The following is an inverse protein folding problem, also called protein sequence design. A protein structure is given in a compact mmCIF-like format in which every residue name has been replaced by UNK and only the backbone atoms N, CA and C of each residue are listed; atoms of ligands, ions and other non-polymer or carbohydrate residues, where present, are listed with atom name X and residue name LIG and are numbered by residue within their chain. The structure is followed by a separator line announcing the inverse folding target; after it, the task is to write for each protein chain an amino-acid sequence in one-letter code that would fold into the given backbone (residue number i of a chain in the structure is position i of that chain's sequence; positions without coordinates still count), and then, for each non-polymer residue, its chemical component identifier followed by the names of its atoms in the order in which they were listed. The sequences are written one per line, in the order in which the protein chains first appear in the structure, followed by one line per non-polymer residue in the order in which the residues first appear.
data_IF_916303011509
#
_entry.id   IF_916303011509
#
_cell.length_a   1.000
_cell.length_b   1.000
_cell.length_c   1.000
_cell.angle_alpha   90.00
_cell.angle_beta   90.00
_cell.angle_gamma   90.00
#
_symmetry.space_group_name_H-M   'P 1'
#
loop_
_entity.id
_entity.type
_entity.pdbx_description
1 polymer ?
#
# COMPACT_ATOMS: atom_id res chain seq x y z
N UNK A 1 19.50 -3.25 -18.59
CA UNK A 1 18.05 -3.30 -17.81
C UNK A 1 17.57 -2.09 -17.23
N UNK A 2 15.87 -2.35 -17.63
CA UNK A 2 15.51 -0.40 -16.99
C UNK A 2 15.41 -0.61 -15.52
N UNK A 3 15.94 0.47 -14.87
CA UNK A 3 15.54 0.39 -13.13
C UNK A 3 14.30 0.72 -13.33
N UNK A 4 13.52 -0.43 -12.41
CA UNK A 4 11.81 0.10 -12.18
C UNK A 4 11.72 1.07 -11.13
N UNK A 5 10.07 1.64 -11.67
CA UNK A 5 9.91 3.48 -11.01
C UNK A 5 8.63 2.58 -9.96
N UNK A 6 8.97 2.74 -8.88
CA UNK A 6 8.25 3.17 -7.58
C UNK A 6 7.71 4.35 -7.30
N UNK A 7 6.44 4.42 -7.01
CA UNK A 7 5.39 5.60 -6.87
C UNK A 7 5.22 5.00 -4.92
N UNK A 8 5.53 6.00 -4.51
CA UNK A 8 5.64 6.29 -2.80
C UNK A 8 4.45 7.10 -2.56
N UNK A 9 3.11 6.26 -1.99
CA UNK A 9 1.72 7.21 -1.18
C UNK A 9 2.18 7.76 -0.54
N UNK A 10 1.71 9.00 -0.40
CA UNK A 10 1.70 10.15 0.79
C UNK A 10 0.32 10.57 1.03
N UNK A 11 0.05 10.24 2.36
CA UNK A 11 -1.29 11.08 3.10
C UNK A 11 -1.01 11.71 3.84
N UNK A 12 -2.23 12.66 4.92
CA UNK A 12 -1.78 13.09 6.22
C UNK A 12 -1.34 11.78 7.27
N UNK A 13 -0.61 12.20 7.75
CA UNK A 13 0.21 11.25 8.80
C UNK A 13 0.84 10.18 8.75
N UNK A 14 0.93 10.15 7.07
CA UNK A 14 2.21 9.14 6.54
C UNK A 14 3.56 9.71 6.88
N UNK A 15 4.33 9.06 7.58
CA UNK A 15 5.72 9.43 7.69
C UNK A 15 6.65 9.15 7.33
N UNK A 16 6.53 7.87 6.90
CA UNK A 16 7.80 6.73 6.29
C UNK A 16 7.88 6.45 5.46
N UNK A 17 7.23 7.97 3.92
CA UNK A 17 7.53 8.09 2.77
C UNK A 17 8.91 8.19 2.29
N UNK A 18 9.82 8.79 3.22
CA UNK A 18 11.02 9.14 2.82
C UNK A 18 12.03 8.28 2.59
N UNK A 19 12.06 7.17 3.80
CA UNK A 19 12.63 5.70 4.22
C UNK A 19 12.17 4.90 3.47
N UNK A 20 10.94 4.78 2.69
CA UNK A 20 10.52 3.69 1.68
C UNK A 20 11.59 4.35 0.11
N UNK A 21 11.24 5.67 0.07
CA UNK A 21 11.50 5.91 -0.95
C UNK A 21 13.38 5.52 -0.93
N UNK A 22 13.89 6.06 0.06
CA UNK A 22 15.50 5.80 0.12
C UNK A 22 15.75 4.02 -0.30
N UNK A 23 14.69 3.61 0.69
CA UNK A 23 15.35 1.84 0.29
C UNK A 23 14.86 1.73 -1.27
N UNK A 24 14.13 1.61 -1.47
CA UNK A 24 13.79 1.21 -3.36
C UNK A 24 15.06 2.03 -4.34
N UNK A 25 15.67 3.43 -3.93
CA UNK A 25 16.67 3.97 -4.36
C UNK A 25 18.08 2.94 -4.32
N UNK A 26 17.77 2.71 -2.91
CA UNK A 26 19.37 1.62 -2.80
C UNK A 26 19.46 0.02 -3.81
N UNK A 27 17.93 0.02 -3.67
CA UNK A 27 17.95 -1.24 -4.25
C UNK A 27 17.65 -1.29 -6.10
N UNK A 28 17.89 -0.12 -6.35
CA UNK A 28 18.21 0.48 -7.54
C UNK A 28 17.33 0.69 -8.71
N UNK A 29 15.62 1.24 -7.82
CA UNK A 29 14.70 1.95 -8.34
C UNK A 29 14.90 3.41 -8.82
N UNK A 30 14.18 3.88 -9.04
CA UNK A 30 13.46 5.40 -9.38
C UNK A 30 11.78 5.66 -8.31
N UNK A 31 12.33 6.48 -7.43
CA UNK A 31 11.35 6.62 -7.03
C UNK A 31 10.45 7.72 -7.39
N UNK A 32 9.24 7.90 -6.96
CA UNK A 32 8.33 9.51 -6.59
C UNK A 32 7.26 9.20 -5.49
N UNK A 33 7.68 10.65 -4.54
CA UNK A 33 6.91 10.65 -3.92
C UNK A 33 5.59 11.52 -4.14
N UNK A 34 4.10 10.82 -4.10
CA UNK A 34 2.91 11.34 -4.72
C UNK A 34 1.45 11.60 -3.66
N UNK A 35 1.41 12.61 -3.31
CA UNK A 35 0.20 12.86 -2.76
C UNK A 35 -1.20 11.96 -3.29
N UNK A 36 -1.69 12.12 -1.89
CA UNK A 36 -3.01 10.51 -2.54
C UNK A 36 -4.15 11.43 -3.73
N UNK A 37 -4.15 13.25 -3.02
CA UNK A 37 -5.29 13.89 -3.75
C UNK A 37 -4.69 14.40 -5.29
N UNK A 38 -3.21 14.50 -5.16
CA UNK A 38 -2.67 14.69 -6.81
C UNK A 38 -2.73 13.59 -7.27
N UNK A 39 -2.48 12.22 -7.41
CA UNK A 39 -2.86 11.03 -7.89
C UNK A 39 -5.24 10.75 -8.00
N UNK A 40 -5.45 10.88 -6.89
CA UNK A 40 -6.90 11.18 -7.44
C UNK A 40 -7.26 12.30 -8.16
N UNK A 41 -6.67 13.38 -8.66
CA UNK A 41 -6.65 13.97 -9.81
C UNK A 41 -6.40 14.07 -11.15
N UNK A 42 -5.32 12.80 -11.32
CA UNK A 42 -4.98 12.42 -12.48
C UNK A 42 -4.32 10.99 -12.11
N UNK A 43 -5.24 10.27 -11.90
CA UNK A 43 -5.17 8.69 -12.09
C UNK A 43 -4.08 7.89 -12.38
N UNK A 44 -3.95 8.62 -14.31
CA UNK A 44 -2.80 8.11 -15.40
C UNK A 44 -1.44 8.16 -14.84
N UNK A 45 -1.37 8.93 -13.70
CA UNK A 45 -0.23 8.62 -12.76
C UNK A 45 0.47 7.39 -13.12
N UNK A 46 -0.31 6.76 -12.48
CA UNK A 46 0.06 5.47 -12.38
C UNK A 46 0.65 4.41 -13.41
N UNK A 47 0.34 4.87 -14.76
CA UNK A 47 0.96 4.15 -15.78
C UNK A 47 2.27 4.64 -16.03
N UNK A 48 2.94 5.05 -15.08
CA UNK A 48 4.29 5.45 -15.94
C UNK A 48 4.83 4.72 -14.23
N UNK A 49 4.34 3.87 -13.82
CA UNK A 49 5.29 3.25 -12.64
C UNK A 49 4.88 1.38 -12.79
N UNK A 50 6.32 0.79 -12.41
CA UNK A 50 5.53 -0.64 -12.07
C UNK A 50 5.12 -1.12 -10.30
N UNK A 51 5.70 0.05 -9.64
CA UNK A 51 5.10 -0.66 -8.55
C UNK A 51 4.91 1.11 -7.65
N UNK A 52 4.01 0.31 -7.21
CA UNK A 52 2.68 1.43 -6.06
C UNK A 52 2.85 0.70 -4.49
N UNK A 53 3.32 1.96 -3.70
CA UNK A 53 4.07 1.42 -2.40
C UNK A 53 2.96 2.57 -1.81
N UNK A 54 2.33 1.78 -0.33
CA UNK A 54 1.64 2.81 0.62
C UNK A 54 2.50 2.37 1.91
N UNK A 55 3.44 3.57 2.16
CA UNK A 55 4.45 3.21 3.16
C UNK A 55 3.89 3.31 4.56
N UNK A 56 4.73 2.78 5.51
CA UNK A 56 4.08 3.25 7.14
C UNK A 56 4.00 4.52 7.64
N UNK A 57 3.50 4.46 8.54
CA UNK A 57 3.06 5.73 9.97
C UNK A 57 1.65 5.55 10.17
N UNK A 58 1.05 6.70 10.12
CA UNK A 58 -0.29 6.82 10.93
C UNK A 58 -1.47 7.54 9.98
N UNK A 59 -1.45 7.03 8.67
CA UNK A 59 -2.57 7.58 7.71
C UNK A 59 -4.08 7.90 8.52
N UNK A 60 -3.88 9.50 8.28
CA UNK A 60 -5.63 10.05 8.87
C UNK A 60 -5.01 10.04 11.05
N UNK A 61 -3.90 9.85 11.08
CA UNK A 61 -4.60 9.88 12.69
C UNK A 61 -4.89 8.54 13.17
N UNK A 62 -5.33 7.35 12.48
CA UNK A 62 -6.24 6.31 12.72
C UNK A 62 -7.08 6.28 13.49
N UNK A 63 -7.69 7.90 13.43
CA UNK A 63 -8.42 8.52 13.87
C UNK A 63 -9.85 7.60 14.43
N UNK A 64 -10.37 6.69 13.25
CA UNK A 64 -11.53 5.36 13.23
C UNK A 64 -10.61 4.07 13.42
N UNK A 65 -9.74 4.13 12.84
CA UNK A 65 -9.15 2.86 13.34
C UNK A 65 -8.04 2.53 12.24
N UNK A 66 -6.85 1.82 12.40
CA UNK A 66 -5.63 1.93 11.77
C UNK A 66 -5.81 1.69 9.91
N UNK A 67 -5.07 2.82 9.24
CA UNK A 67 -5.53 3.03 8.09
C UNK A 67 -6.87 2.48 7.18
N UNK A 68 -8.18 3.24 8.10
CA UNK A 68 -9.56 2.93 7.59
C UNK A 68 -9.72 4.01 6.53
N UNK A 69 -9.35 5.22 7.31
CA UNK A 69 -9.63 6.56 6.19
C UNK A 69 -8.68 6.39 4.81
N UNK A 70 -7.50 6.17 4.58
CA UNK A 70 -7.05 6.13 3.54
C UNK A 70 -7.83 5.03 2.88
N UNK A 71 -7.64 3.99 3.35
CA UNK A 71 -8.60 2.70 2.49
C UNK A 71 -9.51 3.43 1.85
N UNK A 72 -10.42 3.91 2.39
CA UNK A 72 -11.86 4.63 1.88
C UNK A 72 -11.42 5.19 1.12
N UNK A 73 -10.47 6.07 1.02
CA UNK A 73 -10.36 7.11 0.28
C UNK A 73 -9.64 6.64 -0.95
N UNK A 74 -8.96 5.36 -1.33
CA UNK A 74 -8.51 5.31 -2.01
C UNK A 74 -9.59 4.37 -2.86
N UNK A 75 -10.11 3.44 -2.24
CA UNK A 75 -11.36 2.41 -2.52
C UNK A 75 -12.19 3.19 -3.72
N UNK A 76 -13.01 4.40 -3.10
CA UNK A 76 -13.73 5.41 -3.42
C UNK A 76 -13.03 5.87 -4.45
N UNK A 77 -12.20 6.26 -4.85
CA UNK A 77 -11.48 7.62 -5.37
C UNK A 77 -10.48 6.95 -6.42
N UNK A 78 -9.85 5.84 -6.51
CA UNK A 78 -8.78 5.17 -6.87
C UNK A 78 -9.18 3.47 -7.56
N UNK A 79 -10.36 2.90 -6.83
CA UNK A 79 -10.44 1.64 -6.87
C UNK A 79 -10.30 0.74 -8.07
N UNK A 80 -11.12 1.42 -9.23
CA UNK A 80 -10.69 0.99 -10.51
C UNK A 80 -8.95 1.41 -10.94
N UNK A 81 -8.44 2.36 -10.77
CA UNK A 81 -7.01 2.67 -11.18
C UNK A 81 -6.39 1.30 -10.36
N UNK A 82 -6.41 1.39 -9.64
CA UNK A 82 -5.72 0.37 -8.46
C UNK A 82 -5.85 -0.93 -9.35
N UNK A 83 -6.74 -1.14 -9.67
CA UNK A 83 -7.29 -2.87 -10.14
C UNK A 83 -6.74 -2.58 -11.49
N UNK A 84 -7.01 -1.89 -12.04
CA UNK A 84 -6.14 -2.05 -13.71
C UNK A 84 -4.48 -1.97 -13.63
N UNK A 85 -4.04 -1.34 -12.64
CA UNK A 85 -2.95 -0.97 -11.94
C UNK A 85 -2.51 -2.84 -11.60
N UNK A 86 -2.82 -3.46 -11.00
CA UNK A 86 -2.91 -4.49 -10.36
C UNK A 86 -2.68 -5.69 -12.08
N UNK A 87 -4.09 -6.03 -12.80
CA UNK A 87 -4.21 -6.65 -13.94
C UNK A 87 -2.76 -6.47 -15.26
N UNK A 88 -2.68 -5.01 -14.99
CA UNK A 88 -1.17 -5.46 -16.25
C UNK A 88 0.04 -5.47 -15.50
N UNK A 89 -0.44 -6.34 -14.29
CA UNK A 89 0.89 -6.84 -13.93
C UNK A 89 1.65 -5.81 -12.92
N UNK A 90 1.48 -4.36 -12.32
CA UNK A 90 1.90 -3.38 -11.54
C UNK A 90 1.77 -4.26 -10.05
N UNK A 91 2.89 -3.71 -9.47
CA UNK A 91 2.87 -4.80 -8.25
C UNK A 91 2.69 -3.68 -7.20
N UNK A 92 1.72 -3.77 -6.47
CA UNK A 92 1.12 -3.06 -5.07
C UNK A 92 2.10 -3.95 -3.66
N UNK A 93 2.66 -2.90 -2.91
CA UNK A 93 2.64 -2.97 -2.03
C UNK A 93 2.57 -2.29 -0.54
N UNK A 94 2.01 -3.08 0.50
CA UNK A 94 1.74 -2.07 1.49
C UNK A 94 2.44 -2.40 2.80
N UNK A 95 3.26 -1.70 3.79
CA UNK A 95 4.23 -2.03 4.79
C UNK A 95 3.74 -1.47 6.17
N UNK A 96 3.57 -2.13 7.07
CA UNK A 96 3.26 -1.84 8.32
C UNK A 96 1.52 -1.03 8.00
N UNK A 97 1.38 0.26 8.08
CA UNK A 97 0.31 1.11 8.15
C UNK A 97 -0.04 0.83 6.71
N UNK A 98 0.39 1.09 5.49
CA UNK A 98 0.08 0.88 4.51
C UNK A 98 -0.39 -0.41 4.18
N UNK A 99 0.15 -1.79 4.95
CA UNK A 99 -0.04 -3.06 5.09
C UNK A 99 -2.01 -3.09 5.48
N UNK A 100 -2.08 -2.50 6.21
CA UNK A 100 -3.55 -2.22 6.59
C UNK A 100 -4.04 -1.45 6.19
N UNK A 101 -3.60 -0.21 5.66
CA UNK A 101 -4.78 0.36 4.45
C UNK A 101 -4.75 -1.20 3.13
N UNK A 102 -4.06 -1.85 2.12
CA UNK A 102 -4.47 -2.69 1.85
C UNK A 102 -5.35 -3.69 1.94
N UNK A 103 -5.59 -4.06 3.15
CA UNK A 103 -5.65 -5.20 3.65
C UNK A 103 -7.40 -4.84 3.77
N UNK A 104 -7.62 -3.11 4.27
CA UNK A 104 -8.93 -3.09 4.30
C UNK A 104 -9.91 -2.48 2.84
N UNK A 105 -8.86 -2.16 1.83
CA UNK A 105 -9.23 -2.03 0.44
C UNK A 105 -9.82 -3.48 -0.17
N UNK A 106 -9.62 -4.82 0.08
CA UNK A 106 -9.53 -6.26 -0.72
C UNK A 106 -8.78 -6.33 -1.03
N UNK A 107 -7.11 -5.49 -1.78
CA UNK A 107 -6.49 -5.58 -2.85
C UNK A 107 -5.62 -6.94 -2.29
N UNK A 108 -5.43 -6.93 -1.26
CA UNK A 108 -4.61 -8.20 -0.83
C UNK A 108 -5.73 -9.79 -0.94
N UNK A 109 -6.75 -9.64 -1.33
CA UNK A 109 -7.48 -11.36 -1.34
C UNK A 109 -7.70 -11.30 -2.77
N UNK A 110 -7.46 -12.80 -3.37
CA UNK A 110 -7.72 -12.97 -4.70
C UNK A 110 -9.21 -12.89 -4.98
N UNK A 111 -9.57 -13.05 -5.75
CA UNK A 111 -11.24 -12.95 -6.35
C UNK A 111 -11.76 -12.09 -5.99
N UNK A 112 -11.61 -10.74 -5.23
CA UNK A 112 -12.23 -10.07 -4.81
C UNK A 112 -11.97 -8.10 -5.59
N UNK A 113 -13.37 -8.12 -5.76
CA UNK A 113 -13.53 -7.09 -5.72
C UNK A 113 -12.75 -5.65 -5.12
N UNK A 114 -12.42 -4.33 -5.28
CA UNK A 114 -11.94 -3.53 -3.90
C UNK A 114 -12.65 -3.22 -4.27
N UNK A 115 -12.83 -2.71 -2.37
CA UNK A 115 -14.04 -2.15 -1.48
C UNK A 115 -14.53 -3.90 -1.00
N UNK A 116 -14.52 -5.04 -1.40
CA UNK A 116 -15.06 -6.30 -0.70
C UNK A 116 -13.59 -6.93 -0.38
N UNK A 117 -13.66 -6.32 1.48
CA UNK A 117 -13.26 -7.20 2.01
C UNK A 117 -13.29 -8.58 2.86
N UNK A 118 -12.24 -9.20 2.59
CA UNK A 118 -12.68 -10.88 2.86
C UNK A 118 -11.84 -11.31 4.33
N UNK A 119 -10.69 -10.52 4.69
CA UNK A 119 -10.03 -10.57 6.05
C UNK A 119 -10.11 -9.51 6.51
N UNK A 120 -9.27 -9.46 7.79
CA UNK A 120 -9.55 -8.44 8.74
C UNK A 120 -8.46 -8.72 9.90
N UNK A 121 -7.82 -7.44 10.44
CA UNK A 121 -6.78 -7.62 11.61
C UNK A 121 -7.64 -7.53 12.69
N UNK A 122 -7.42 -8.30 13.64
CA UNK A 122 -8.13 -8.59 15.20
C UNK A 122 -6.35 -8.77 15.90
N UNK A 123 -6.90 -8.73 17.33
CA UNK A 123 -5.85 -8.58 18.77
C UNK A 123 -5.39 -9.58 18.36
N UNK A 124 -4.32 -9.98 18.72
CA UNK A 124 -3.28 -10.93 18.87
C UNK A 124 -4.08 -12.02 19.81
N UNK A 125 -4.12 -13.37 19.78
CA UNK A 125 -5.12 -14.53 21.01
C UNK A 125 -4.47 -14.49 22.15
N UNK A 126 -3.17 -13.94 22.49
CA UNK A 126 -2.24 -13.66 23.65
C UNK A 126 -2.96 -12.46 24.27
N UNK A 127 -3.81 -11.92 23.50
CA UNK A 127 -4.13 -9.64 23.95
C UNK A 127 -2.58 -9.25 24.67
N UNK A 128 -1.68 -9.21 23.85
CA UNK A 128 -0.42 -8.84 24.05
C UNK A 128 0.16 -8.37 22.49
N UNK A 129 0.91 -6.76 22.21
CA UNK A 129 1.61 -6.62 21.47
C UNK A 129 2.58 -7.87 21.14
N UNK A 130 2.88 -7.98 20.40
CA UNK A 130 3.98 -9.20 19.93
C UNK A 130 5.36 -8.18 19.30
N UNK A 131 6.78 -8.50 19.71
CA UNK A 131 7.94 -8.05 19.07
C UNK A 131 8.76 -8.66 19.11
N UNK A 132 9.40 -9.60 17.50
CA UNK A 132 10.36 -10.29 18.08
C UNK A 132 10.45 -10.74 16.45
N UNK A 133 11.54 -11.16 16.75
CA UNK A 133 12.75 -11.47 15.38
C UNK A 133 11.72 -12.42 14.41
N UNK A 134 11.73 -12.37 12.79
CA UNK A 134 10.71 -13.53 12.48
C UNK A 134 11.43 -13.56 11.54
N UNK A 135 11.80 -14.92 10.81
CA UNK A 135 12.17 -15.42 9.45
C UNK A 135 11.17 -15.09 8.60
N UNK A 136 10.72 -14.45 7.28
CA UNK A 136 10.33 -14.75 6.27
C UNK A 136 10.39 -15.78 4.91
N UNK A 137 9.59 -16.06 4.39
CA UNK A 137 9.85 -16.96 3.36
C UNK A 137 8.86 -16.29 1.95
N UNK A 138 9.06 -16.12 1.15
CA UNK A 138 8.37 -15.96 -0.17
C UNK A 138 7.24 -17.28 -0.59
N UNK A 139 6.22 -17.29 -1.01
CA UNK A 139 5.38 -18.37 -0.97
C UNK A 139 5.76 -18.30 -2.66
N UNK A 140 6.10 -19.96 -3.18
CA UNK A 140 6.36 -20.57 -4.45
C UNK A 140 5.14 -19.71 -5.44
N UNK A 141 5.18 -18.85 -6.56
CA UNK A 141 4.19 -18.21 -7.78
C UNK A 141 3.85 -17.44 -7.18
N UNK A 142 3.79 -16.19 -6.43
CA UNK A 142 3.35 -15.21 -5.83
C UNK A 142 4.70 -14.38 -6.39
#
# INVERSE_FOLDING_TARGET
MLSPRAFILRAPGTNCDQETAYAFERAGGHTKRIHVQALAQSPTLLDDCQIFCIPGGFSYGDDIASGRILALELTERLGDTLRRFHERGGIILGICNGFQVLLQTGLLTPDCDVGQQTASLTRNTSGRFIDCWVQLQATPGN
#
